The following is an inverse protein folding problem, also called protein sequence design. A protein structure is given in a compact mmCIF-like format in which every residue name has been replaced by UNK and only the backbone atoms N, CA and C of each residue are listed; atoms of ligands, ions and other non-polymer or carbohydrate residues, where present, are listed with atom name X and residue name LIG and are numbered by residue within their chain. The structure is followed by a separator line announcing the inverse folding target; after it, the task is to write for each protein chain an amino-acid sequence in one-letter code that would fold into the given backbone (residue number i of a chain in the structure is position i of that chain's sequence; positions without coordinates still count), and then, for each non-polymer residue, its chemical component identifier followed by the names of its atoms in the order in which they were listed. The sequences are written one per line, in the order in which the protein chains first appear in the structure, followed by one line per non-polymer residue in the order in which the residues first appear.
data_IF_861558992469
#
_entry.id   IF_861558992469
#
_cell.length_a   1.000
_cell.length_b   1.000
_cell.length_c   1.000
_cell.angle_alpha   90.00
_cell.angle_beta   90.00
_cell.angle_gamma   90.00
#
_symmetry.space_group_name_H-M   'P 1'
#
loop_
_entity.id
_entity.type
_entity.pdbx_description
1 polymer ?
#
# COMPACT_ATOMS: atom_id res chain seq x y z
N UNK A 1 18.18 -14.93 -20.28
CA UNK A 1 17.53 -15.67 -18.97
C UNK A 1 16.76 -14.55 -18.24
N UNK A 2 17.15 -13.16 -18.21
CA UNK A 2 16.66 -12.30 -17.44
C UNK A 2 15.34 -12.00 -17.53
N UNK A 3 14.91 -11.94 -19.29
CA UNK A 3 13.54 -11.28 -19.54
C UNK A 3 12.56 -12.06 -19.12
N UNK A 4 12.22 -13.78 -18.78
CA UNK A 4 11.22 -14.39 -18.61
C UNK A 4 11.39 -14.18 -16.62
N UNK A 5 12.26 -13.54 -16.18
CA UNK A 5 12.42 -13.48 -14.45
C UNK A 5 11.89 -12.00 -14.34
N UNK A 6 11.96 -11.00 -15.44
CA UNK A 6 11.50 -9.46 -14.85
C UNK A 6 10.01 -9.58 -13.96
N UNK A 7 9.29 -10.58 -14.56
CA UNK A 7 7.87 -10.37 -14.43
C UNK A 7 7.54 -11.27 -12.95
N UNK A 8 8.61 -11.82 -12.71
CA UNK A 8 8.30 -12.22 -11.00
C UNK A 8 9.04 -11.67 -10.41
N UNK A 9 10.18 -11.19 -10.50
CA UNK A 9 10.86 -10.40 -9.95
C UNK A 9 10.50 -9.38 -9.28
N UNK A 10 9.48 -8.89 -10.45
CA UNK A 10 8.45 -7.56 -10.17
C UNK A 10 6.96 -7.89 -9.27
N UNK A 11 6.49 -8.96 -9.76
CA UNK A 11 5.43 -9.12 -8.90
C UNK A 11 6.12 -9.72 -7.42
N UNK A 12 7.29 -10.32 -6.94
CA UNK A 12 7.86 -10.37 -5.55
C UNK A 12 8.16 -9.21 -5.00
N UNK A 13 8.76 -8.00 -6.21
CA UNK A 13 9.27 -6.58 -5.71
C UNK A 13 8.06 -5.95 -4.93
N UNK A 14 6.85 -6.11 -5.70
CA UNK A 14 5.05 -5.06 -5.25
C UNK A 14 4.96 -5.65 -4.02
N UNK A 15 5.11 -7.57 -3.80
CA UNK A 15 4.84 -7.92 -2.82
C UNK A 15 5.57 -7.45 -1.77
N UNK A 16 6.74 -7.28 -1.51
CA UNK A 16 7.73 -7.19 -0.53
C UNK A 16 7.66 -5.54 0.02
N UNK A 17 7.42 -4.69 -1.22
CA UNK A 17 7.17 -3.41 -0.74
C UNK A 17 6.23 -2.91 -0.10
N UNK A 18 4.84 -3.65 -0.36
CA UNK A 18 3.41 -3.79 0.06
C UNK A 18 3.63 -4.32 1.55
N UNK A 19 4.31 -5.31 1.64
CA UNK A 19 4.48 -5.99 3.30
C UNK A 19 5.37 -4.90 4.46
N UNK A 20 6.35 -4.83 3.76
CA UNK A 20 7.07 -3.29 4.44
C UNK A 20 6.32 -1.71 4.45
N UNK A 21 4.96 -1.27 4.27
CA UNK A 21 4.81 -0.49 4.02
C UNK A 21 3.31 -0.43 5.19
N UNK A 22 3.07 -2.02 4.97
CA UNK A 22 1.98 -2.05 6.03
C UNK A 22 2.70 -2.70 7.21
N UNK A 23 3.73 -2.94 7.68
CA UNK A 23 4.98 -3.48 8.75
C UNK A 23 4.98 -2.05 9.31
N UNK A 24 5.35 -1.24 8.39
CA UNK A 24 5.59 -0.19 9.66
C UNK A 24 4.42 0.89 9.73
N UNK A 25 3.68 0.99 9.37
CA UNK A 25 2.29 1.55 9.32
C UNK A 25 1.87 1.23 10.88
N UNK A 26 1.60 -0.54 10.80
CA UNK A 26 1.07 -1.17 11.65
C UNK A 26 2.03 -1.16 13.29
N UNK A 27 3.05 -0.77 12.75
CA UNK A 27 4.40 -0.31 14.13
C UNK A 27 4.08 0.81 14.67
N UNK A 28 3.64 2.21 13.47
CA UNK A 28 3.35 3.11 14.67
C UNK A 28 2.18 3.45 14.72
N UNK A 29 1.06 2.66 14.26
CA UNK A 29 -0.14 2.40 15.32
C UNK A 29 -0.63 1.81 16.27
N UNK A 30 0.64 0.88 16.15
CA UNK A 30 0.84 0.78 18.34
C UNK A 30 1.22 1.63 19.23
N UNK A 31 1.94 2.59 18.50
CA UNK A 31 2.60 3.99 18.98
C UNK A 31 3.67 3.43 19.26
N UNK A 32 4.92 2.76 18.56
CA UNK A 32 5.93 2.74 18.76
C UNK A 32 6.49 2.85 17.40
N UNK A 33 5.98 4.26 16.97
CA UNK A 33 6.76 5.19 15.67
C UNK A 33 7.37 6.66 16.18
N UNK A 34 8.35 7.00 15.48
CA UNK A 34 8.20 8.87 15.94
C UNK A 34 6.86 9.16 16.33
N UNK A 35 7.02 9.42 17.02
CA UNK A 35 5.74 10.57 17.96
C UNK A 35 5.35 12.47 16.90
N UNK A 36 7.40 12.48 17.21
CA UNK A 36 7.31 13.67 16.78
C UNK A 36 7.12 13.82 15.12
N UNK A 37 7.12 13.12 14.64
CA UNK A 37 7.13 13.34 12.48
C UNK A 37 5.87 12.87 12.39
N UNK A 38 5.40 13.59 11.56
CA UNK A 38 4.06 13.80 10.78
C UNK A 38 4.17 12.37 9.98
N UNK A 39 4.27 11.17 10.22
CA UNK A 39 3.83 9.68 8.99
C UNK A 39 2.29 9.81 9.15
N UNK A 40 2.12 8.70 8.19
CA UNK A 40 1.09 8.30 8.09
C UNK A 40 0.67 7.38 9.00
N UNK A 41 1.29 6.36 9.21
CA UNK A 41 0.86 5.30 10.76
C UNK A 41 1.11 6.38 11.54
N UNK A 42 1.43 7.20 12.31
CA UNK A 42 1.13 7.96 13.47
C UNK A 42 -0.07 9.17 13.29
N UNK A 43 0.04 9.24 12.15
CA UNK A 43 -1.37 10.00 11.82
C UNK A 43 -3.03 8.74 12.11
N UNK A 44 -2.99 7.94 11.90
CA UNK A 44 -3.90 6.59 11.91
C UNK A 44 -3.76 6.32 13.58
N UNK A 45 -2.91 6.39 14.28
CA UNK A 45 -2.40 6.32 15.98
C UNK A 45 -3.09 7.57 16.88
N UNK A 46 -3.15 8.75 16.06
CA UNK A 46 -4.35 9.65 16.51
C UNK A 46 -5.44 9.73 16.16
N UNK A 47 -5.94 8.90 14.94
CA UNK A 47 -7.12 8.61 14.94
C UNK A 47 -7.67 7.85 16.04
N UNK A 48 -7.34 6.51 16.12
CA UNK A 48 -7.95 5.95 17.23
C UNK A 48 -7.24 6.38 18.25
N UNK A 49 -6.57 7.26 18.85
CA UNK A 49 -6.49 7.86 20.35
C UNK A 49 -7.60 8.67 20.59
N UNK A 50 -7.68 9.50 19.47
CA UNK A 50 -8.83 10.55 19.84
C UNK A 50 -10.37 10.12 19.51
N UNK A 51 -10.63 8.81 18.88
CA UNK A 51 -11.93 7.91 18.47
C UNK A 51 -12.72 8.52 17.68
N UNK A 52 -11.48 9.16 16.54
CA UNK A 52 -12.21 10.10 15.47
C UNK A 52 -13.43 9.31 14.70
N UNK A 53 -13.11 8.41 14.66
CA UNK A 53 -14.01 7.14 13.19
C UNK A 53 -15.84 6.98 14.81
N UNK A 54 -15.58 6.92 16.16
CA UNK A 54 -16.82 6.97 16.84
C UNK A 54 -17.49 8.12 16.80
N UNK A 55 -16.60 9.64 16.50
CA UNK A 55 -17.02 10.95 16.74
C UNK A 55 -17.27 11.37 15.47
N UNK A 56 -17.55 10.83 14.64
CA UNK A 56 -17.84 11.11 13.16
C UNK A 56 -16.77 11.60 12.18
N UNK A 57 -16.12 12.30 12.53
CA UNK A 57 -15.07 12.88 12.07
C UNK A 57 -14.29 12.66 10.90
N UNK A 58 -15.33 12.21 9.90
CA UNK A 58 -14.76 11.74 8.28
C UNK A 58 -13.71 12.32 7.95
N UNK A 59 -14.10 13.62 7.76
CA UNK A 59 -12.28 14.08 7.66
C UNK A 59 -10.87 14.06 8.03
N UNK A 60 -10.59 13.10 9.27
CA UNK A 60 -9.78 13.14 9.98
C UNK A 60 -9.21 11.36 9.27
N UNK A 61 -10.19 10.77 9.26
CA UNK A 61 -9.76 9.11 8.72
C UNK A 61 -9.96 8.84 7.05
N UNK A 62 -10.41 9.54 6.60
CA UNK A 62 -10.89 9.31 5.21
C UNK A 62 -9.47 9.80 4.41
N UNK A 63 -8.93 10.96 4.64
CA UNK A 63 -7.42 11.72 3.62
C UNK A 63 -6.39 10.38 3.53
N UNK A 64 -5.93 9.94 5.36
CA UNK A 64 -5.08 8.70 5.33
C UNK A 64 -5.40 7.47 4.30
N UNK A 65 -6.65 6.55 4.71
CA UNK A 65 -7.07 5.80 4.07
C UNK A 65 -6.80 5.96 2.36
N UNK A 66 -7.09 7.02 1.76
CA UNK A 66 -7.17 7.37 0.40
C UNK A 66 -5.69 6.84 0.18
N UNK A 67 -4.85 8.13 0.81
CA UNK A 67 -3.32 7.89 0.35
C UNK A 67 -2.53 6.55 0.72
N UNK A 68 -2.87 5.91 1.56
CA UNK A 68 -2.39 4.38 1.82
C UNK A 68 -2.84 3.74 0.81
N UNK A 69 -4.40 3.78 -0.02
CA UNK A 69 -4.79 3.43 -0.95
C UNK A 69 -4.22 3.29 -2.18
N UNK A 70 -3.83 4.73 -2.45
CA UNK A 70 -3.23 4.72 -3.91
C UNK A 70 -1.36 3.74 -4.56
N UNK A 71 -1.28 4.04 -3.45
CA UNK A 71 0.62 2.64 -3.86
C UNK A 71 -0.28 1.40 -3.93
N UNK A 72 -0.98 1.06 -3.14
CA UNK A 72 -1.61 -0.36 -3.46
C UNK A 72 -2.08 -0.57 -4.66
N UNK A 73 -2.83 0.30 -5.19
CA UNK A 73 -3.51 0.50 -6.56
C UNK A 73 -2.42 0.34 -7.65
N UNK A 74 -1.65 1.63 -7.20
CA UNK A 74 -0.61 1.85 -8.64
C UNK A 74 0.48 0.83 -8.41
N UNK A 75 0.62 -0.51 -7.43
CA UNK A 75 1.54 -1.73 -6.82
C UNK A 75 0.33 -3.18 -7.51
N UNK A 76 -0.70 -2.62 -7.42
CA UNK A 76 -1.20 -3.53 -8.35
C UNK A 76 -1.20 -3.49 -10.07
N UNK A 77 -1.47 -1.99 -10.43
CA UNK A 77 -1.91 -2.09 -11.79
C UNK A 77 -0.45 -2.36 -12.47
N UNK A 78 0.62 -1.77 -11.52
CA UNK A 78 1.98 -2.69 -11.87
C UNK A 78 1.78 -3.64 -12.74
N UNK A 79 1.67 -4.62 -11.53
CA UNK A 79 2.05 -6.37 -11.18
C UNK A 79 0.96 -6.81 -12.66
N UNK A 80 -0.11 -6.17 -12.50
CA UNK A 80 -1.59 -6.54 -13.89
C UNK A 80 -0.57 -6.48 -15.40
N UNK A 81 0.00 -4.85 -15.59
CA UNK A 81 0.47 -4.92 -16.49
C UNK A 81 2.01 -5.68 -16.92
N UNK A 82 2.78 -5.83 -15.93
CA UNK A 82 3.58 -6.72 -16.05
C UNK A 82 3.39 -8.25 -16.66
N UNK A 83 2.41 -8.63 -16.01
CA UNK A 83 1.72 -9.61 -16.34
C UNK A 83 1.38 -10.14 -18.10
N UNK A 84 0.87 -8.81 -18.57
CA UNK A 84 0.28 -8.51 -19.83
C UNK A 84 1.76 -8.58 -20.74
N UNK A 85 2.41 -7.85 -20.38
CA UNK A 85 3.98 -8.02 -20.75
C UNK A 85 4.36 -9.19 -21.21
N UNK A 86 4.67 -9.99 -20.40
CA UNK A 86 5.56 -11.33 -19.96
C UNK A 86 4.53 -12.31 -20.31
N UNK A 87 3.35 -12.36 -20.78
CA UNK A 87 2.54 -13.19 -21.68
C UNK A 87 1.81 -12.89 -22.21
N UNK A 88 2.39 -12.48 -23.83
CA UNK A 88 1.18 -11.90 -24.57
C UNK A 88 0.00 -12.87 -25.28
N UNK A 89 -0.24 -14.10 -24.30
CA UNK A 89 -1.25 -14.42 -24.82
C UNK A 89 -2.68 -13.98 -24.59
N UNK A 90 -2.41 -13.97 -23.29
CA UNK A 90 -3.64 -13.06 -22.73
C UNK A 90 -4.25 -11.87 -23.64
N UNK A 91 -3.70 -11.03 -24.49
CA UNK A 91 -4.22 -10.24 -25.07
C UNK A 91 -4.95 -10.76 -26.20
N UNK A 92 -4.97 -11.47 -26.61
CA UNK A 92 -6.02 -12.40 -27.73
C UNK A 92 -7.39 -12.86 -27.02
N UNK A 93 -7.88 -12.88 -25.58
CA UNK A 93 -8.65 -13.22 -25.50
C UNK A 93 -10.07 -12.50 -24.93
N UNK A 94 -9.38 -11.23 -24.63
CA UNK A 94 -10.30 -10.19 -24.66
C UNK A 94 -10.59 -9.39 -25.69
#
# INVERSE_FOLDING_TARGET
ILPNLLPYLAASLVGSVSAAVLASIGLEVLGLGPMDAPTIGMTLFWINYNAAVINGWWWWWLPPIIVIGLPFISLFLTSVGLDEIANPRIRRSM
#
